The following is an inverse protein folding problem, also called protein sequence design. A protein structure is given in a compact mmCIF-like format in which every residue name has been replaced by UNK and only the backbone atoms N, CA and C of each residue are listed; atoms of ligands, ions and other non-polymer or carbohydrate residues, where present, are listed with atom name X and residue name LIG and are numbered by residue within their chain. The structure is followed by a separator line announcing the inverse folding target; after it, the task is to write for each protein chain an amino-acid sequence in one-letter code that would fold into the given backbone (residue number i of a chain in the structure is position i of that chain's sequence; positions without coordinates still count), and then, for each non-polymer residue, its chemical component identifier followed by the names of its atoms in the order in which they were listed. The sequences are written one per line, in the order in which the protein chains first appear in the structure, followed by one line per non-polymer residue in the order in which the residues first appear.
data_IF_086638570416
#
_entry.id   IF_086638570416
#
_cell.length_a   1.000
_cell.length_b   1.000
_cell.length_c   1.000
_cell.angle_alpha   90.00
_cell.angle_beta   90.00
_cell.angle_gamma   90.00
#
_symmetry.space_group_name_H-M   'P 1'
#
loop_
_entity.id
_entity.type
_entity.pdbx_description
1 polymer ?
#
# COMPACT_ATOMS: atom_id res chain seq x y z
N UNK A 1 -2.03 -9.02 15.40
CA UNK A 1 -1.01 -7.86 15.44
C UNK A 1 -0.66 -7.30 16.04
N UNK A 2 1.04 -7.45 16.71
CA UNK A 2 1.43 -6.62 17.99
C UNK A 2 1.48 -4.90 17.86
N UNK A 3 0.46 -4.36 18.41
CA UNK A 3 0.93 -3.31 17.84
C UNK A 3 1.83 -1.90 18.52
N UNK A 4 2.48 -2.71 19.07
CA UNK A 4 3.93 -2.04 19.58
C UNK A 4 5.13 -1.31 17.99
N UNK A 5 4.55 -2.29 16.99
CA UNK A 5 5.24 -1.64 15.86
C UNK A 5 4.67 -0.95 14.92
N UNK A 6 3.39 -0.59 15.02
CA UNK A 6 2.05 0.60 13.80
C UNK A 6 2.69 1.67 14.05
N UNK A 7 2.76 2.44 12.75
CA UNK A 7 3.65 3.82 12.77
C UNK A 7 2.57 4.89 12.80
N UNK A 8 1.74 4.67 11.94
CA UNK A 8 0.21 4.77 11.37
C UNK A 8 -0.85 4.22 10.14
N UNK A 9 -1.50 4.48 9.83
CA UNK A 9 -2.62 4.68 9.18
C UNK A 9 -1.71 6.02 7.53
N UNK A 10 -1.28 5.37 6.11
CA UNK A 10 -1.56 5.88 5.30
C UNK A 10 -3.12 6.72 4.58
N UNK A 11 -2.36 8.22 3.99
CA UNK A 11 -4.14 8.30 3.31
C UNK A 11 -4.38 8.93 4.01
N UNK A 12 -5.40 9.39 3.43
CA UNK A 12 -7.19 9.76 3.46
C UNK A 12 -8.28 9.02 3.24
N UNK A 13 -9.40 9.48 3.17
CA UNK A 13 -10.30 8.79 3.33
C UNK A 13 -11.05 8.12 1.77
N UNK A 14 -9.97 8.45 0.49
CA UNK A 14 -9.67 7.69 -0.63
C UNK A 14 -8.92 6.96 -0.70
N UNK A 15 -8.47 6.05 0.32
CA UNK A 15 -7.91 4.89 -0.15
C UNK A 15 -8.74 3.95 0.77
N UNK A 16 -9.39 4.20 2.09
CA UNK A 16 -10.27 3.14 2.09
C UNK A 16 -11.32 2.87 1.34
N UNK A 17 -11.85 1.70 1.06
CA UNK A 17 -12.66 0.95 -0.07
C UNK A 17 -12.11 1.09 -1.27
N UNK A 18 -10.77 1.50 -1.53
CA UNK A 18 -10.05 2.07 -3.06
C UNK A 18 -9.96 0.40 -3.52
N UNK A 19 -9.57 0.76 -4.60
CA UNK A 19 -8.77 -0.92 -5.23
C UNK A 19 -8.13 -0.35 -5.88
N UNK A 20 -6.84 -1.71 -5.19
CA UNK A 20 -5.35 -1.59 -6.41
C UNK A 20 -5.53 -2.11 -7.63
N UNK A 21 -5.26 -1.11 -8.98
CA UNK A 21 -5.99 -1.54 -10.22
C UNK A 21 -4.79 -1.52 -10.74
N UNK A 22 -3.28 -0.99 -10.52
CA UNK A 22 -1.86 -1.51 -10.99
C UNK A 22 -0.67 -1.26 -10.24
N UNK A 23 -0.09 -2.37 -10.34
CA UNK A 23 1.40 -2.29 -9.63
C UNK A 23 2.33 -2.31 -10.20
N UNK A 24 3.33 -1.38 -10.79
CA UNK A 24 4.10 -0.94 -11.38
C UNK A 24 5.62 -1.35 -10.91
N UNK A 25 6.71 -1.25 -11.29
CA UNK A 25 7.97 -1.17 -10.81
C UNK A 25 8.51 -0.96 -11.72
N UNK A 26 9.71 0.45 -11.19
CA UNK A 26 10.55 1.56 -12.10
C UNK A 26 11.52 1.42 -10.67
N UNK A 27 13.02 1.30 -11.66
CA UNK A 27 13.87 0.73 -11.42
C UNK A 27 13.76 0.16 -9.32
N UNK A 28 14.06 0.82 -8.39
CA UNK A 28 14.12 0.51 -7.23
C UNK A 28 12.72 1.03 -6.41
N UNK A 29 11.81 1.53 -7.32
CA UNK A 29 10.99 2.13 -7.05
C UNK A 29 9.72 1.15 -7.38
N UNK A 30 8.56 1.16 -6.34
CA UNK A 30 7.27 0.84 -6.97
C UNK A 30 6.27 1.63 -6.73
N UNK A 31 5.21 1.57 -7.58
CA UNK A 31 3.91 2.95 -7.82
C UNK A 31 2.71 1.55 -7.65
N UNK A 32 2.14 2.01 -6.79
CA UNK A 32 0.93 1.51 -6.63
C UNK A 32 -0.59 2.57 -6.87
N UNK A 33 -1.62 2.00 -8.01
CA UNK A 33 -2.36 3.17 -8.44
C UNK A 33 -3.55 2.19 -7.99
N UNK A 34 -4.51 3.18 -7.15
CA UNK A 34 -5.51 2.81 -6.31
C UNK A 34 -6.53 3.67 -6.98
N UNK A 35 -8.00 3.02 -6.78
CA UNK A 35 -9.26 3.88 -7.78
C UNK A 35 -9.74 4.14 -6.34
N UNK A 36 -10.69 5.41 -5.87
CA UNK A 36 -11.65 5.23 -5.38
C UNK A 36 -12.66 4.61 -5.44
N UNK A 37 -13.72 4.36 -4.96
CA UNK A 37 -15.17 4.47 -5.21
C UNK A 37 -15.77 5.28 -5.75
N UNK A 38 -15.25 6.49 -5.61
CA UNK A 38 -15.31 7.84 -6.55
C UNK A 38 -14.36 7.90 -8.08
N UNK A 39 -14.57 6.95 -8.33
CA UNK A 39 -13.01 7.06 -9.48
C UNK A 39 -12.22 8.20 -9.60
N UNK A 40 -11.57 8.19 -8.12
CA UNK A 40 -10.26 9.00 -7.95
C UNK A 40 -9.11 8.13 -8.27
N UNK A 41 -8.15 8.93 -8.52
CA UNK A 41 -7.09 7.91 -8.89
C UNK A 41 -5.65 8.33 -7.73
N UNK A 42 -6.10 7.63 -6.73
CA UNK A 42 -4.56 7.71 -5.91
C UNK A 42 -3.08 7.32 -6.19
N UNK A 43 -1.92 7.86 -6.21
CA UNK A 43 -1.20 7.02 -6.73
C UNK A 43 0.02 7.33 -5.32
N UNK A 44 0.19 5.74 -4.83
CA UNK A 44 1.36 5.63 -3.95
C UNK A 44 2.68 5.29 -4.24
N UNK A 45 3.94 6.20 -4.03
CA UNK A 45 4.87 5.72 -4.26
C UNK A 45 5.75 5.09 -3.38
N UNK A 46 6.57 3.97 -3.59
CA UNK A 46 7.06 3.73 -2.63
C UNK A 46 8.81 3.76 -3.35
N UNK A 47 9.61 4.34 -2.56
CA UNK A 47 10.91 4.69 -2.69
C UNK A 47 12.36 4.05 -2.22
N UNK A 48 13.06 3.25 -3.06
CA UNK A 48 14.03 2.41 -2.33
C UNK A 48 13.80 1.48 -2.14
N UNK A 49 12.65 0.30 -2.77
CA UNK A 49 12.07 -1.00 -2.05
C UNK A 49 12.99 -1.84 -2.08
N UNK A 50 13.15 -2.36 -0.68
CA UNK A 50 13.91 -3.27 -0.50
C UNK A 50 13.42 -5.27 -0.69
N UNK A 51 12.03 -5.12 -1.00
CA UNK A 51 11.53 -6.33 -1.32
C UNK A 51 9.86 -5.89 -0.98
N UNK A 52 8.90 -6.83 -1.47
CA UNK A 52 7.96 -6.65 -2.24
C UNK A 52 7.40 -8.51 -2.30
N UNK A 53 6.63 -8.60 -1.12
CA UNK A 53 5.37 -9.72 -0.85
C UNK A 53 3.95 -9.40 -1.47
N UNK A 54 3.63 -9.97 -2.18
CA UNK A 54 2.60 -9.97 -2.89
C UNK A 54 1.64 -11.79 -3.24
N UNK A 55 0.60 -11.76 -3.21
CA UNK A 55 -0.17 -12.58 -3.81
C UNK A 55 -1.89 -11.98 -4.65
N UNK A 56 -1.84 -12.08 -5.92
CA UNK A 56 -3.05 -11.73 -6.41
C UNK A 56 -3.36 -9.96 -6.06
N UNK A 57 -2.72 -9.18 -6.22
CA UNK A 57 -2.59 -8.05 -5.25
C UNK A 57 -3.77 -7.24 -6.03
N UNK A 58 -3.35 -7.11 -7.41
CA UNK A 58 -4.43 -6.27 -8.21
C UNK A 58 -5.44 -6.73 -8.10
N UNK A 59 -6.92 -5.39 -8.39
CA UNK A 59 -8.38 -6.33 -7.79
C UNK A 59 -8.72 -5.92 -6.16
N UNK A 60 -7.44 -6.47 -5.36
CA UNK A 60 -7.88 -6.45 -3.80
C UNK A 60 -8.06 -5.28 -3.47
N UNK A 61 -9.47 -4.96 -2.93
CA UNK A 61 -9.80 -3.84 -2.07
C UNK A 61 -9.54 -3.47 -0.85
N UNK A 62 -9.17 -2.21 -0.65
CA UNK A 62 -8.57 -2.23 0.71
C UNK A 62 -9.15 -1.36 1.95
N UNK A 63 -9.21 -1.96 2.91
CA UNK A 63 -9.42 -1.77 4.00
C UNK A 63 -8.89 -0.52 4.56
N UNK A 64 -7.46 -0.66 4.43
CA UNK A 64 -6.56 0.79 4.94
C UNK A 64 -5.03 0.20 4.32
N UNK A 65 -4.00 1.28 4.20
CA UNK A 65 -2.74 1.15 4.13
C UNK A 65 -2.00 1.56 5.87
N UNK A 66 -1.26 0.55 6.48
CA UNK A 66 -0.65 0.66 7.50
C UNK A 66 1.11 1.05 7.12
N UNK A 67 1.39 1.18 8.32
CA UNK A 67 2.90 1.23 8.36
C UNK A 67 3.57 1.06 9.73
N UNK A 68 4.31 0.48 9.74
CA UNK A 68 5.28 -0.87 10.48
C UNK A 68 6.37 -0.77 10.81
N UNK A 69 7.27 -0.19 11.61
CA UNK A 69 8.52 -0.15 11.92
C UNK A 69 9.43 -1.44 11.48
N UNK A 70 10.37 -0.98 10.67
CA UNK A 70 11.01 -2.48 9.84
C UNK A 70 12.49 -1.25 10.72
N UNK A 71 13.53 -2.37 9.99
CA UNK A 71 14.90 -2.37 10.12
C UNK A 71 15.15 -0.63 9.54
N UNK A 72 15.73 0.19 10.33
CA UNK A 72 16.10 1.32 9.59
C UNK A 72 17.43 1.32 8.37
N UNK A 73 17.28 1.76 7.50
CA UNK A 73 16.36 3.05 7.11
C UNK A 73 14.50 2.75 6.48
N UNK A 74 14.49 1.13 6.41
CA UNK A 74 13.21 1.07 5.80
C UNK A 74 12.02 0.68 6.95
N UNK A 75 10.56 0.97 6.15
CA UNK A 75 9.56 0.92 6.73
C UNK A 75 8.55 -0.40 5.93
N UNK A 76 7.68 -1.00 6.67
CA UNK A 76 6.86 -1.90 6.02
C UNK A 76 5.15 -1.27 5.52
N UNK A 77 5.35 -1.14 4.80
CA UNK A 77 3.73 -0.72 4.36
C UNK A 77 2.68 -2.35 4.19
N UNK A 78 1.84 -2.44 4.43
CA UNK A 78 1.23 -3.74 3.91
C UNK A 78 -0.56 -2.87 3.84
N UNK A 79 -0.66 -3.63 3.09
CA UNK A 79 -2.44 -2.97 2.36
C UNK A 79 -3.02 -3.88 2.93
N UNK A 80 -4.08 -3.56 3.57
CA UNK A 80 -4.60 -4.45 4.75
C UNK A 80 -6.66 -4.24 3.75
N UNK A 81 -6.57 -6.02 3.03
CA UNK A 81 -7.18 -6.94 2.42
C UNK A 81 -8.71 -6.60 3.07
N UNK A 82 -9.60 -5.85 2.81
CA UNK A 82 -11.16 -5.45 3.09
C UNK A 82 -11.94 -6.82 3.41
N UNK A 83 -11.59 -8.10 2.65
CA UNK A 83 -12.37 -9.26 2.71
C UNK A 83 -10.76 -10.10 3.37
N UNK A 84 -11.54 -10.52 4.53
CA UNK A 84 -11.17 -11.35 5.25
C UNK A 84 -10.69 -12.69 5.05
N UNK A 85 -11.47 -13.18 3.97
CA UNK A 85 -11.26 -14.97 3.48
C UNK A 85 -10.93 -14.95 2.45
N UNK A 86 -9.93 -13.71 1.50
CA UNK A 86 -9.47 -13.47 0.92
C UNK A 86 -7.91 -13.92 0.63
N UNK A 87 -7.39 -14.42 0.12
CA UNK A 87 -5.75 -14.60 0.17
C UNK A 87 -5.22 -13.74 -0.22
N UNK A 88 -5.37 -12.56 -1.13
CA UNK A 88 -4.83 -11.62 -2.09
C UNK A 88 -4.05 -10.95 -0.77
N UNK A 89 -2.77 -10.26 -0.81
CA UNK A 89 -2.32 -9.56 0.14
C UNK A 89 -1.34 -8.71 -0.73
N UNK A 90 -1.04 -7.52 0.10
CA UNK A 90 0.48 -6.69 -0.64
C UNK A 90 1.54 -6.12 0.46
N UNK A 91 2.61 -6.46 0.70
CA UNK A 91 3.91 -5.83 1.83
C UNK A 91 4.69 -5.31 0.83
N UNK A 92 5.23 -4.09 1.50
CA UNK A 92 6.09 -3.25 0.54
C UNK A 92 7.35 -2.84 1.66
N UNK A 93 8.50 -3.39 1.65
CA UNK A 93 9.28 -2.93 2.41
C UNK A 93 10.28 -1.24 1.77
N UNK A 94 9.97 0.06 2.29
CA UNK A 94 10.92 0.62 1.44
C UNK A 94 11.36 1.61 2.33
N UNK A 95 11.74 2.48 1.71
CA UNK A 95 13.02 3.56 2.19
C UNK A 95 11.81 5.18 3.10
N UNK A 96 10.43 4.92 1.64
CA UNK A 96 9.75 6.20 1.79
C UNK A 96 8.07 5.70 1.13
N UNK A 97 7.56 6.52 1.44
CA UNK A 97 6.27 6.56 0.84
C UNK A 97 5.44 7.84 0.48
N UNK A 98 5.01 8.19 -1.01
CA UNK A 98 4.61 9.66 -1.14
C UNK A 98 3.27 8.97 -1.58
N UNK A 99 1.94 9.53 -1.49
CA UNK A 99 0.69 9.81 -1.43
C UNK A 99 0.34 10.86 -2.47
N UNK A 100 0.04 10.79 -3.99
CA UNK A 100 -0.27 11.66 -4.67
C UNK A 100 -1.36 11.44 -5.12
N UNK A 101 -2.46 12.71 -4.58
CA UNK A 101 -3.74 12.23 -5.30
C UNK A 101 -4.04 13.29 -7.18
N UNK A 102 -4.37 12.33 -7.42
CA UNK A 102 -4.93 13.15 -8.86
C UNK A 102 -6.18 13.57 -9.08
N UNK A 103 -6.33 14.56 -9.63
CA UNK A 103 -7.54 15.08 -9.72
C UNK A 103 -8.13 15.25 -10.85
#
# INVERSE_FOLDING_TARGET
MNNENLIGYIGDYRIHDSKIHTIETDNDNIHVSLVSENKEIVKATFIEVKSIKSNDAEGMILYSIIEIKEQQPYRKFIFVNWDEEDASYLEIVAKDCIINFQN
#
